data_IF_284444673563
#
_entry.id   IF_284444673563
#
_cell.length_a   1.000
_cell.length_b   1.000
_cell.length_c   1.000
_cell.angle_alpha   90.00
_cell.angle_beta   90.00
_cell.angle_gamma   90.00
#
_symmetry.space_group_name_H-M   'P 1'
#
loop_
_entity.id
_entity.type
_entity.pdbx_description
1 polymer ?
#
# COMPACT_ATOMS: atom_id res chain seq x y z
N UNK A 1 -21.75 -3.42 -4.28
CA UNK A 1 -21.08 -2.52 -3.73
C UNK A 1 -21.72 -0.84 -3.06
N UNK A 2 -21.61 -1.22 -1.47
CA UNK A 2 -22.29 0.18 -0.69
C UNK A 2 -21.26 1.09 -0.81
N UNK A 3 -22.31 2.65 -1.34
CA UNK A 3 -20.92 3.55 -1.32
C UNK A 3 -21.75 4.35 0.11
N UNK A 4 -21.28 5.37 0.49
CA UNK A 4 -21.63 6.46 1.18
C UNK A 4 -20.89 7.37 0.90
N UNK A 5 -21.30 8.56 0.93
CA UNK A 5 -21.05 10.28 0.95
C UNK A 5 -20.87 10.72 2.41
N UNK A 6 -19.75 10.84 2.40
CA UNK A 6 -19.24 11.39 3.93
C UNK A 6 -19.79 12.76 3.87
N UNK A 7 -20.61 13.22 4.60
CA UNK A 7 -21.37 14.47 4.82
C UNK A 7 -20.23 16.04 5.10
N UNK A 8 -19.74 15.69 6.07
CA UNK A 8 -18.51 16.66 6.81
C UNK A 8 -17.66 16.95 5.52
N UNK A 9 -17.11 15.93 4.16
CA UNK A 9 -16.02 15.83 3.75
C UNK A 9 -16.60 15.46 2.36
N UNK A 10 -17.05 15.57 1.63
CA UNK A 10 -18.16 15.43 0.51
C UNK A 10 -17.32 14.11 -0.24
N UNK A 11 -16.32 12.80 0.03
CA UNK A 11 -15.79 11.87 -0.18
C UNK A 11 -17.06 10.94 -0.08
N UNK A 12 -16.37 10.41 -1.59
CA UNK A 12 -17.25 8.75 -1.54
C UNK A 12 -16.76 7.94 -0.98
N UNK A 13 -17.09 6.97 -0.10
CA UNK A 13 -16.20 6.23 0.74
C UNK A 13 -16.81 4.88 0.28
N UNK A 14 -16.06 3.81 0.36
CA UNK A 14 -17.13 2.44 0.25
C UNK A 14 -16.74 1.17 0.96
N UNK A 15 -17.61 0.85 1.76
CA UNK A 15 -17.85 -0.19 2.70
C UNK A 15 -17.04 -1.62 2.08
N UNK A 16 -15.91 -1.83 1.94
CA UNK A 16 -15.58 -3.25 1.51
C UNK A 16 -15.54 -4.45 3.20
N UNK A 17 -15.97 -5.49 2.04
CA UNK A 17 -16.52 -6.56 3.31
C UNK A 17 -14.84 -6.70 3.64
N UNK A 18 -14.60 -7.70 4.78
CA UNK A 18 -13.45 -7.83 5.58
C UNK A 18 -12.69 -8.89 4.76
N UNK A 19 -13.27 -8.88 3.59
CA UNK A 19 -12.12 -10.06 2.75
C UNK A 19 -11.88 -9.23 1.87
N UNK A 20 -11.72 -8.21 1.65
CA UNK A 20 -11.55 -7.54 0.08
C UNK A 20 -11.29 -6.14 0.51
N UNK A 21 -9.65 -5.58 0.14
CA UNK A 21 -8.83 -4.52 0.44
C UNK A 21 -9.28 -3.55 -0.46
N UNK A 22 -9.42 -2.21 -0.06
CA UNK A 22 -9.74 -1.07 -0.63
C UNK A 22 -9.12 -0.62 -2.09
N UNK A 23 -8.65 -1.77 -2.62
CA UNK A 23 -7.80 -1.45 -3.82
C UNK A 23 -9.08 -1.59 -5.29
N UNK A 24 -8.58 -0.77 -6.18
CA UNK A 24 -8.92 -1.42 -8.12
C UNK A 24 -8.55 -2.27 -7.80
N UNK A 25 -8.92 -3.58 -8.82
CA UNK A 25 -8.21 -5.05 -8.56
C UNK A 25 -7.23 -5.31 -9.34
N UNK A 26 -5.84 -4.82 -8.28
CA UNK A 26 -5.02 -5.27 -8.67
C UNK A 26 -4.47 -6.21 -8.18
N UNK A 27 -3.11 -7.04 -8.95
CA UNK A 27 -3.05 -8.91 -8.10
C UNK A 27 -2.31 -7.94 -7.30
N UNK A 28 -1.62 -8.48 -6.25
CA UNK A 28 -0.68 -8.16 -5.22
C UNK A 28 0.84 -8.61 -5.89
N UNK A 29 0.46 -9.73 -6.66
CA UNK A 29 2.11 -10.20 -7.32
C UNK A 29 2.67 -9.23 -8.60
N UNK A 30 1.51 -8.29 -9.23
CA UNK A 30 1.48 -7.43 -9.69
C UNK A 30 2.12 -6.10 -9.80
N UNK A 31 1.66 -5.80 -8.31
CA UNK A 31 2.14 -4.69 -7.67
C UNK A 31 3.68 -5.10 -7.05
N UNK A 32 4.02 -6.25 -6.69
CA UNK A 32 5.04 -6.76 -6.72
C UNK A 32 6.03 -6.17 -7.22
N UNK A 33 6.13 -7.15 -8.70
CA UNK A 33 6.94 -6.81 -9.59
C UNK A 33 6.51 -5.48 -10.28
N UNK A 34 6.14 -4.61 -10.16
CA UNK A 34 5.88 -3.14 -10.55
C UNK A 34 6.99 -2.58 -9.59
N UNK A 35 7.06 -2.81 -8.25
CA UNK A 35 7.30 -2.09 -7.37
C UNK A 35 9.21 -2.80 -7.33
N UNK A 36 9.38 -3.73 -7.28
CA UNK A 36 10.73 -4.89 -7.70
C UNK A 36 11.47 -4.29 -8.60
N UNK A 37 10.73 -3.86 -9.81
CA UNK A 37 11.43 -3.17 -10.86
C UNK A 37 11.79 -1.82 -10.74
N UNK A 38 11.02 -1.21 -10.39
CA UNK A 38 11.09 0.67 -10.00
C UNK A 38 12.23 0.42 -8.61
N UNK A 39 12.16 -0.82 -8.13
CA UNK A 39 13.21 -0.69 -7.27
C UNK A 39 14.56 -0.94 -7.53
N UNK A 40 15.08 -2.04 -8.40
CA UNK A 40 16.12 -2.42 -9.66
C UNK A 40 15.90 -3.70 -8.91
N UNK A 41 15.04 -4.63 -8.52
CA UNK A 41 15.36 -5.79 -7.30
C UNK A 41 15.28 -7.03 -9.00
N UNK A 42 13.92 -6.41 -9.71
CA UNK A 42 13.73 -7.53 -10.71
C UNK A 42 13.93 -6.82 -12.40
N UNK A 43 13.63 -7.87 -13.38
CA UNK A 43 13.23 -7.53 -14.24
C UNK A 43 11.43 -7.03 -14.27
N UNK A 44 11.38 -6.08 -15.11
CA UNK A 44 9.84 -5.90 -14.94
C UNK A 44 8.29 -7.43 -15.36
N UNK A 45 7.45 -6.21 -15.40
CA UNK A 45 6.32 -6.99 -15.59
C UNK A 45 6.13 -7.65 -17.11
N UNK A 46 6.23 -8.65 -17.28
CA UNK A 46 5.20 -9.95 -18.35
C UNK A 46 4.49 -10.86 -17.92
N UNK A 47 3.11 -10.50 -18.62
CA UNK A 47 2.70 -9.50 -19.96
C UNK A 47 2.62 -7.93 -19.30
N UNK A 48 3.57 -6.72 -20.17
CA UNK A 48 3.46 -5.47 -19.49
C UNK A 48 1.92 -4.91 -19.34
N UNK A 49 2.06 -4.04 -18.52
CA UNK A 49 0.20 -3.79 -17.76
C UNK A 49 -0.56 -2.97 -18.70
N UNK A 50 -1.77 -3.05 -19.09
CA UNK A 50 -2.68 -2.00 -19.58
C UNK A 50 -2.46 -0.41 -18.78
N UNK A 51 -3.06 -0.15 -19.74
CA UNK A 51 -3.20 1.89 -19.34
C UNK A 51 -3.70 1.89 -17.70
N UNK A 52 -4.89 1.49 -17.48
CA UNK A 52 -5.52 1.73 -16.40
C UNK A 52 -4.64 1.10 -15.16
N UNK A 53 -4.18 -0.48 -15.12
CA UNK A 53 -3.64 -0.84 -14.33
C UNK A 53 -1.93 -0.14 -14.12
N UNK A 54 -1.05 0.23 -15.42
CA UNK A 54 -0.43 1.00 -15.03
C UNK A 54 -0.53 2.44 -14.02
N UNK A 55 -1.62 3.20 -14.71
CA UNK A 55 -2.10 4.34 -13.90
C UNK A 55 -2.27 3.71 -12.48
N UNK A 56 -2.83 2.84 -12.37
CA UNK A 56 -2.96 2.25 -11.07
C UNK A 56 -1.90 2.23 -9.77
N UNK A 57 -0.68 1.28 -10.31
CA UNK A 57 0.85 1.11 -10.31
C UNK A 57 1.48 2.45 -10.21
N UNK A 58 1.79 3.47 -10.95
CA UNK A 58 1.98 4.35 -10.66
C UNK A 58 1.79 5.09 -9.41
N UNK A 59 0.25 5.52 -9.14
CA UNK A 59 -0.45 6.07 -7.95
C UNK A 59 -0.14 5.14 -6.71
N UNK A 60 0.20 4.30 -6.79
CA UNK A 60 0.78 3.39 -5.68
C UNK A 60 1.69 3.44 -5.30
N UNK A 61 2.77 3.32 -6.26
CA UNK A 61 4.22 3.76 -6.29
C UNK A 61 4.49 5.42 -5.46
N UNK A 62 3.69 6.06 -6.06
CA UNK A 62 3.88 8.09 -5.77
C UNK A 62 3.46 7.90 -4.01
N UNK A 63 2.47 7.35 -4.01
CA UNK A 63 2.27 7.11 -2.39
C UNK A 63 2.99 6.53 -1.62
N UNK A 64 3.59 5.61 -2.12
CA UNK A 64 4.63 5.09 -1.04
C UNK A 64 5.57 6.12 -1.42
N UNK A 65 6.23 7.18 -1.88
CA UNK A 65 7.56 7.99 -2.11
C UNK A 65 6.98 8.99 -0.72
N UNK A 66 5.63 8.93 -1.11
CA UNK A 66 5.37 10.31 0.05
C UNK A 66 5.74 9.99 1.20
N UNK A 67 5.31 8.77 1.93
CA UNK A 67 5.01 8.06 3.18
C UNK A 67 6.62 7.33 3.26
N UNK A 68 7.26 7.68 3.22
CA UNK A 68 8.77 6.95 3.14
C UNK A 68 9.26 7.14 4.59
N UNK A 69 9.39 8.35 4.96
CA UNK A 69 9.66 8.43 6.15
C UNK A 69 8.79 7.77 7.25
N UNK A 70 7.04 8.20 7.32
CA UNK A 70 6.13 7.22 8.52
C UNK A 70 6.41 6.00 8.21
N UNK A 71 6.77 5.24 7.30
CA UNK A 71 7.28 3.81 6.96
C UNK A 71 8.37 3.08 7.51
N UNK A 72 9.67 4.01 7.54
CA UNK A 72 10.66 3.61 8.47
C UNK A 72 10.80 3.84 9.74
N UNK A 73 9.59 4.30 10.36
CA UNK A 73 9.17 4.85 11.64
C UNK A 73 8.59 3.11 11.89
N UNK A 74 7.22 2.80 11.43
CA UNK A 74 6.23 1.47 11.27
C UNK A 74 7.91 0.19 11.10
N UNK A 75 8.41 0.87 10.49
CA UNK A 75 9.36 -0.98 10.11
C UNK A 75 10.37 -0.91 11.47
N UNK A 76 10.67 0.60 11.65
CA UNK A 76 11.75 0.46 12.67
C UNK A 76 12.27 -0.37 13.03
N UNK A 77 13.20 -0.76 14.52
CA UNK A 77 14.34 -2.17 14.31
C UNK A 77 14.13 -3.13 13.07
N UNK A 78 13.40 -3.52 12.36
CA UNK A 78 13.27 -4.51 11.49
C UNK A 78 13.99 -4.11 10.19
N UNK A 79 14.29 -2.99 9.97
CA UNK A 79 15.33 -2.39 8.92
C UNK A 79 16.35 -1.69 9.31
N UNK A 80 17.39 -1.75 8.76
CA UNK A 80 19.29 -1.16 9.14
C UNK A 80 18.80 0.46 8.84
N UNK A 81 19.31 0.86 9.84
CA UNK A 81 19.86 2.07 9.79
C UNK A 81 20.58 2.77 8.38
N UNK A 82 20.27 3.92 8.20
CA UNK A 82 20.75 4.46 7.02
C UNK A 82 19.76 4.23 5.69
N UNK A 83 18.71 3.96 6.03
CA UNK A 83 17.35 3.79 4.60
C UNK A 83 17.45 5.31 4.10
N UNK A 84 17.93 5.63 2.82
CA UNK A 84 18.03 7.39 2.08
C UNK A 84 16.82 7.62 1.16
N UNK A 85 16.41 6.29 0.82
CA UNK A 85 15.73 6.59 -0.43
C UNK A 85 14.43 5.62 -0.29
N UNK A 86 13.39 5.89 -1.21
CA UNK A 86 11.72 4.96 -1.10
C UNK A 86 12.51 3.86 -1.77
N UNK A 87 12.99 3.56 -2.69
CA UNK A 87 13.68 2.11 -3.33
C UNK A 87 14.71 1.53 -2.37
N UNK A 88 15.57 2.12 -1.44
CA UNK A 88 16.20 1.69 -0.92
C UNK A 88 15.50 0.86 0.46
N UNK A 89 14.43 1.67 0.86
CA UNK A 89 13.22 1.64 1.83
C UNK A 89 12.95 -0.38 1.39
N UNK A 90 12.07 0.08 0.09
CA UNK A 90 11.56 -0.96 -0.75
C UNK A 90 12.16 -2.28 -0.57
N UNK A 91 13.55 -2.12 -1.07
CA UNK A 91 14.46 -3.68 -1.11
C UNK A 91 15.00 -4.25 0.49
N UNK A 92 15.06 -3.31 1.33
CA UNK A 92 15.12 -3.84 2.81
C UNK A 92 13.87 -4.18 3.21
N UNK A 93 13.06 -3.67 3.26
CA UNK A 93 11.39 -4.35 3.42
C UNK A 93 11.23 -5.84 2.51
N UNK A 94 10.96 -5.75 1.54
CA UNK A 94 11.49 -6.93 0.57
C UNK A 94 12.30 -7.85 0.94
N UNK A 95 13.27 -7.94 1.54
CA UNK A 95 14.35 -8.71 1.95
C UNK A 95 14.23 -9.43 3.40
N UNK A 96 13.75 -8.40 4.65
CA UNK A 96 12.62 -8.73 5.52
C UNK A 96 11.27 -9.12 5.78
N UNK A 97 10.51 -9.13 4.53
CA UNK A 97 9.10 -9.87 4.55
C UNK A 97 8.94 -10.44 3.39
N UNK A 98 9.69 -11.06 2.45
CA UNK A 98 10.05 -11.81 1.18
C UNK A 98 8.57 -12.11 0.31
N UNK A 99 7.82 -11.16 0.70
CA UNK A 99 6.44 -10.49 -0.12
C UNK A 99 5.28 -9.37 0.15
N UNK A 100 5.08 -8.84 -1.20
CA UNK A 100 3.99 -7.84 -1.11
C UNK A 100 3.00 -7.86 -0.04
N UNK A 101 2.62 -9.24 0.23
CA UNK A 101 1.29 -9.59 0.57
C UNK A 101 2.09 -9.79 2.65
N UNK A 102 2.83 -10.29 2.49
CA UNK A 102 3.48 -10.13 3.97
C UNK A 102 3.98 -8.72 4.73
N UNK A 103 4.35 -7.59 3.89
CA UNK A 103 4.48 -6.50 3.99
C UNK A 103 2.93 -5.68 4.56
N UNK A 104 1.99 -6.05 3.93
CA UNK A 104 0.54 -5.36 3.81
C UNK A 104 0.26 -6.25 4.77
N UNK A 105 0.23 -7.77 5.12
CA UNK A 105 -0.05 -7.91 6.52
C UNK A 105 0.18 -7.64 7.71
N UNK A 106 1.78 -7.36 7.79
CA UNK A 106 2.41 -6.67 8.71
C UNK A 106 1.86 -5.28 9.27
N UNK A 107 1.60 -4.41 8.14
CA UNK A 107 1.27 -2.42 8.39
C UNK A 107 -0.08 -2.97 8.92
N UNK A 108 -0.97 -3.94 8.31
CA UNK A 108 -2.14 -4.06 8.83
C UNK A 108 -2.28 -4.67 10.00
N UNK A 109 -1.68 -5.33 10.61
CA UNK A 109 -1.65 -6.14 12.26
C UNK A 109 -1.09 -5.36 13.03
N UNK A 110 -0.29 -5.20 13.10
CA UNK A 110 0.59 -4.34 13.82
C UNK A 110 0.45 -2.76 13.82
N UNK A 111 -0.37 -1.95 13.03
CA UNK A 111 -0.14 -0.81 12.91
C UNK A 111 -1.56 0.08 12.01
N UNK A 112 -2.13 -0.94 11.94
CA UNK A 112 -3.76 -0.55 11.65
C UNK A 112 -3.70 0.29 10.01
N UNK A 113 -2.58 0.68 9.24
CA UNK A 113 -2.46 0.99 8.44
C UNK A 113 -2.22 -0.14 7.14
N UNK A 114 -2.12 0.71 5.69
CA UNK A 114 -2.00 -0.13 4.48
C UNK A 114 -0.67 0.48 3.94
N UNK A 115 -0.13 0.20 2.77
CA UNK A 115 1.27 0.60 1.57
C UNK A 115 0.41 1.88 1.39
N UNK A 116 -0.77 2.65 1.42
CA UNK A 116 -1.03 3.40 0.54
C UNK A 116 -2.22 4.30 1.29
N UNK A 117 -2.24 3.89 2.90
CA UNK A 117 -2.82 4.84 3.79
C UNK A 117 -3.22 4.11 4.70
N UNK A 118 -3.63 4.90 5.71
CA UNK A 118 -3.73 3.95 7.04
C UNK A 118 -5.22 4.10 6.49
N UNK A 119 -5.19 2.68 7.06
CA UNK A 119 -7.38 2.47 6.84
C UNK A 119 -7.89 3.22 7.75
N UNK A 120 -8.79 4.46 7.16
CA UNK A 120 -9.74 5.03 8.12
C UNK A 120 -10.74 4.63 8.22
N UNK A 121 -10.89 3.66 9.54
CA UNK A 121 -11.87 2.76 10.22
C UNK A 121 -12.73 4.13 9.94
N UNK A 122 -13.94 3.38 9.69
CA UNK A 122 -15.60 3.97 9.92
C UNK A 122 -15.74 3.84 11.13
N UNK A 123 -15.54 4.96 12.30
CA UNK A 123 -16.24 4.73 13.42
C UNK A 123 -17.82 5.05 13.17
N UNK A 124 -18.37 4.24 13.52
CA UNK A 124 -20.05 4.65 13.81
C UNK A 124 -20.44 5.30 14.33
N UNK A 125 -21.29 6.28 13.87
CA UNK A 125 -21.79 7.64 14.73
C UNK A 125 -21.70 7.15 15.71
N UNK A 126 -21.40 8.08 16.91
CA UNK A 126 -21.88 8.36 18.03
C UNK A 126 -23.58 8.10 18.17
N UNK A 127 -24.54 7.10 18.81
CA UNK A 127 -25.83 7.27 18.58
C UNK A 127 -26.28 8.31 18.89
N UNK A 128 -27.10 9.40 18.42
CA UNK A 128 -27.84 10.19 18.92
C UNK A 128 -29.52 9.68 18.99
#
# INVERSE_FOLDING_TARGET
MQRFLCPCCGHTVSVLPSKRLPYRPIQVDRLQADSDQRAEIHCGLDPPPDLIEAGCLHRIWKRWLTRVVHLKDLFGQLLPAGIKTARHLWKQVRRRLCSTESILRFLAQSFHTSLLGGYRCLQPSPRS
#
